data_IF_423089833648
#
_entry.id   IF_423089833648
#
_cell.length_a   1.000
_cell.length_b   1.000
_cell.length_c   1.000
_cell.angle_alpha   90.00
_cell.angle_beta   90.00
_cell.angle_gamma   90.00
#
_symmetry.space_group_name_H-M   'P 1'
#
loop_
_entity.id
_entity.type
_entity.pdbx_description
1 polymer ?
#
# COMPACT_ATOMS: atom_id res chain seq x y z
N UNK A 1 48.35 15.08 -30.88
CA UNK A 1 46.64 14.74 -31.02
C UNK A 1 46.30 13.85 -29.86
N UNK A 2 45.59 14.85 -29.37
CA UNK A 2 44.53 14.82 -27.57
C UNK A 2 43.37 13.76 -27.83
N UNK A 3 42.99 13.52 -26.90
CA UNK A 3 42.54 11.99 -26.54
C UNK A 3 41.15 11.67 -26.97
N UNK A 4 40.60 10.16 -26.21
CA UNK A 4 39.88 9.78 -26.32
C UNK A 4 39.97 9.01 -25.06
N UNK A 5 38.83 9.33 -23.71
CA UNK A 5 38.24 8.91 -23.10
C UNK A 5 37.23 7.58 -22.98
N UNK A 6 36.67 7.14 -22.17
CA UNK A 6 36.12 7.61 -21.11
C UNK A 6 35.17 5.99 -20.33
N UNK A 7 35.31 5.95 -19.23
CA UNK A 7 33.82 5.31 -18.26
C UNK A 7 34.46 4.04 -18.20
N UNK A 8 34.74 3.46 -17.05
CA UNK A 8 33.79 3.80 -15.67
C UNK A 8 32.54 3.34 -15.72
N UNK A 9 32.78 1.84 -14.87
CA UNK A 9 30.96 1.77 -13.93
C UNK A 9 29.95 1.29 -14.94
N UNK A 10 29.71 -0.42 -15.29
CA UNK A 10 28.60 -0.89 -15.28
C UNK A 10 28.54 -1.19 -13.70
N UNK A 11 27.77 0.29 -13.27
CA UNK A 11 26.79 -0.23 -12.37
C UNK A 11 25.74 -1.13 -12.76
N UNK A 12 25.58 -2.50 -11.90
CA UNK A 12 24.62 -3.45 -11.76
C UNK A 12 23.50 -2.47 -10.89
N UNK A 13 23.05 -1.63 -11.46
CA UNK A 13 21.59 -1.38 -10.65
C UNK A 13 20.92 -2.51 -10.43
N UNK A 14 20.37 -2.94 -9.09
CA UNK A 14 18.89 -4.12 -9.07
C UNK A 14 18.03 -2.42 -9.27
N UNK A 15 17.37 -2.90 -10.45
CA UNK A 15 15.84 -2.13 -10.81
C UNK A 15 15.27 -2.21 -9.19
N UNK A 16 14.65 -1.49 -8.47
CA UNK A 16 13.83 -0.78 -7.77
C UNK A 16 12.53 -2.12 -7.93
N UNK A 17 12.83 -3.46 -7.22
CA UNK A 17 11.86 -4.18 -7.10
C UNK A 17 10.57 -3.55 -6.83
N UNK A 18 9.83 -3.38 -7.74
CA UNK A 18 8.56 -2.72 -7.41
C UNK A 18 7.72 -3.37 -5.84
N UNK A 19 7.56 -2.57 -5.17
CA UNK A 19 7.11 -2.95 -3.82
C UNK A 19 5.62 -3.47 -4.22
N UNK A 20 5.32 -4.91 -4.41
CA UNK A 20 3.58 -4.96 -4.77
C UNK A 20 2.95 -4.82 -3.39
N UNK A 21 2.18 -3.30 -3.24
CA UNK A 21 1.92 -3.11 -1.84
C UNK A 21 0.75 -3.96 -1.67
N UNK A 22 1.42 -4.14 -0.37
CA UNK A 22 0.22 -5.41 -0.16
C UNK A 22 -1.13 -5.04 -0.08
N UNK A 23 -2.00 -6.16 -1.03
CA UNK A 23 -3.22 -6.34 -0.92
C UNK A 23 -3.88 -5.75 -0.26
N UNK A 24 -5.13 -4.78 0.02
CA UNK A 24 -5.59 -4.59 1.82
C UNK A 24 -6.12 -5.61 2.19
N UNK A 25 -5.51 -6.28 3.51
CA UNK A 25 -5.96 -7.12 4.33
C UNK A 25 -7.32 -6.72 5.01
N UNK A 26 -8.01 -5.63 5.18
CA UNK A 26 -9.24 -5.37 5.41
C UNK A 26 -9.60 -3.81 4.40
N UNK A 27 -11.26 -3.82 3.72
CA UNK A 27 -11.95 -2.93 3.72
C UNK A 27 -12.57 -2.27 4.65
N UNK A 28 -12.93 -0.97 4.76
CA UNK A 28 -13.77 0.09 5.28
C UNK A 28 -15.09 -0.59 4.86
N UNK A 29 -15.39 -0.09 6.13
CA UNK A 29 -17.59 -0.62 6.30
C UNK A 29 -17.86 -0.36 4.72
N UNK A 30 -17.81 1.08 4.17
CA UNK A 30 -18.14 1.81 3.23
C UNK A 30 -17.94 0.80 1.64
N UNK A 31 -16.74 0.10 1.64
CA UNK A 31 -16.04 -0.14 0.76
C UNK A 31 -16.79 -1.77 0.80
N UNK A 32 -16.86 -1.77 2.18
CA UNK A 32 -17.63 -3.88 2.44
C UNK A 32 -18.99 -3.73 2.00
N UNK A 33 -19.82 -2.76 2.20
CA UNK A 33 -21.14 -2.65 2.03
C UNK A 33 -21.37 -2.42 0.24
N UNK A 34 -20.57 -1.74 -0.25
CA UNK A 34 -20.61 -1.67 -1.97
C UNK A 34 -19.48 -2.12 -2.98
N UNK A 35 -18.76 -3.54 -1.94
CA UNK A 35 -17.87 -3.94 -2.48
C UNK A 35 -16.81 -3.66 -3.26
N UNK A 36 -16.23 -2.66 -3.34
CA UNK A 36 -15.39 -1.60 -3.68
C UNK A 36 -13.91 -2.03 -3.28
N UNK A 37 -12.93 -1.56 -4.00
CA UNK A 37 -11.46 -2.18 -4.16
C UNK A 37 -10.99 -0.56 -2.84
N UNK A 38 -11.01 -1.63 -1.55
CA UNK A 38 -10.40 -0.35 -0.67
C UNK A 38 -8.90 -0.21 -0.53
N UNK A 39 -8.24 0.77 -0.52
CA UNK A 39 -6.89 0.99 -0.19
C UNK A 39 -6.05 1.08 0.94
N UNK A 40 -6.94 0.28 2.15
CA UNK A 40 -6.73 0.46 3.53
C UNK A 40 -6.16 2.03 4.40
N UNK A 41 -6.07 3.00 3.36
CA UNK A 41 -5.72 4.04 4.11
C UNK A 41 -7.30 4.67 4.80
N UNK A 42 -6.63 5.43 5.45
CA UNK A 42 -7.81 6.27 6.23
C UNK A 42 -7.48 7.80 6.18
N UNK A 43 -8.48 8.59 5.65
CA UNK A 43 -9.16 8.01 5.12
C UNK A 43 -9.47 7.58 3.69
N UNK A 44 -10.18 6.15 3.31
CA UNK A 44 -9.64 5.33 2.05
C UNK A 44 -9.65 5.96 0.98
N UNK A 45 -8.92 6.14 -0.05
CA UNK A 45 -8.74 7.10 -1.27
C UNK A 45 -10.26 6.92 -1.86
N UNK A 46 -11.20 6.31 -1.75
CA UNK A 46 -12.85 6.13 -2.06
C UNK A 46 -13.77 7.33 -1.29
N UNK A 47 -13.58 7.26 -0.34
CA UNK A 47 -13.91 7.86 1.21
C UNK A 47 -13.49 9.60 0.46
N UNK A 48 -12.22 9.63 0.83
CA UNK A 48 -11.57 10.61 0.74
C UNK A 48 -12.27 11.47 -0.57
N UNK A 49 -12.08 10.49 -1.69
CA UNK A 49 -12.85 11.21 -3.43
C UNK A 49 -14.72 11.50 -2.61
N UNK A 50 -15.43 10.92 -2.20
CA UNK A 50 -16.43 11.02 -2.17
C UNK A 50 -16.50 11.77 -1.01
N UNK A 51 -15.71 12.68 -0.02
CA UNK A 51 -15.67 13.48 1.32
C UNK A 51 -16.95 12.39 2.27
N UNK A 52 -17.12 11.17 2.60
CA UNK A 52 -17.87 10.14 3.20
C UNK A 52 -16.72 9.49 4.07
N UNK A 53 -17.85 9.49 5.49
CA UNK A 53 -17.57 8.73 6.16
C UNK A 53 -16.78 7.37 6.32
N UNK A 54 -15.38 7.05 6.71
CA UNK A 54 -14.47 6.08 6.37
C UNK A 54 -13.95 4.86 8.08
N UNK A 55 -15.54 4.49 8.72
CA UNK A 55 -15.38 3.43 9.51
C UNK A 55 -15.15 2.59 9.66
N UNK A 56 -14.03 1.83 9.76
CA UNK A 56 -13.77 0.68 9.35
C UNK A 56 -14.45 -0.25 10.63
N UNK A 57 -15.20 -0.81 10.50
CA UNK A 57 -16.15 -1.84 11.58
C UNK A 57 -15.26 -3.09 12.21
N UNK A 58 -14.63 -3.07 13.14
CA UNK A 58 -13.50 -4.35 13.31
C UNK A 58 -12.51 -3.61 13.70
N UNK A 59 -13.16 -3.89 15.54
CA UNK A 59 -12.08 -3.90 16.57
C UNK A 59 -10.76 -4.20 16.10
N UNK A 60 -10.03 -3.03 15.31
CA UNK A 60 -8.76 -3.18 15.06
C UNK A 60 -7.47 -4.00 16.29
N UNK A 61 -7.46 -2.96 17.37
CA UNK A 61 -6.79 -4.26 18.28
C UNK A 61 -7.24 -5.35 18.47
N UNK A 62 -8.61 -5.83 18.44
CA UNK A 62 -8.70 -7.25 19.16
C UNK A 62 -8.58 -8.16 18.02
N UNK A 63 -8.66 -7.52 16.68
CA UNK A 63 -8.35 -8.82 15.58
C UNK A 63 -6.60 -8.77 15.80
N UNK A 64 -6.08 -7.96 15.71
CA UNK A 64 -4.87 -8.00 16.05
C UNK A 64 -3.95 -9.14 17.24
N UNK A 65 -4.82 -8.68 18.55
CA UNK A 65 -4.33 -9.55 19.49
C UNK A 65 -4.87 -10.94 19.18
N UNK A 66 -6.00 -11.18 19.16
CA UNK A 66 -6.11 -12.72 18.20
C UNK A 66 -5.01 -13.53 17.32
N UNK A 67 -4.40 -12.47 16.54
CA UNK A 67 -3.51 -12.96 15.60
C UNK A 67 -2.29 -12.63 16.05
N UNK A 68 -2.12 -12.10 17.16
CA UNK A 68 -0.78 -12.33 17.44
C UNK A 68 -0.93 -13.85 19.31
N UNK A 69 -1.92 -14.53 19.26
CA UNK A 69 -2.31 -14.94 20.37
C UNK A 69 -2.11 -16.68 19.45
N UNK A 70 -1.86 -16.97 18.53
CA UNK A 70 -1.42 -18.00 17.85
C UNK A 70 -0.05 -18.43 17.19
#
# INVERSE_FOLDING_TARGET
MQPHQSALASVDEPAPKRVKRPRAAQACDRCRTKKYKCDEQYPCSHCKKSHLDCVYQGNYRERESNRSAR
#
